data_IF_056347077676
#
_entry.id   IF_056347077676
#
_cell.length_a   1.000
_cell.length_b   1.000
_cell.length_c   1.000
_cell.angle_alpha   90.00
_cell.angle_beta   90.00
_cell.angle_gamma   90.00
#
_symmetry.space_group_name_H-M   'P 1'
#
loop_
_entity.id
_entity.type
_entity.pdbx_description
1 polymer ?
#
# COMPACT_ATOMS: atom_id res chain seq x y z
N UNK A 1 10.96 17.09 17.90
CA UNK A 1 11.91 16.10 17.76
C UNK A 1 11.39 15.41 16.51
N UNK A 2 12.82 15.15 16.08
CA UNK A 2 12.45 14.71 14.14
C UNK A 2 12.46 12.83 14.43
N UNK A 3 11.23 12.36 14.26
CA UNK A 3 11.41 11.15 14.36
C UNK A 3 12.23 10.48 12.88
N UNK A 4 13.01 9.97 13.14
CA UNK A 4 13.81 8.91 12.19
C UNK A 4 12.86 7.82 12.14
N UNK A 5 13.48 7.46 11.10
CA UNK A 5 12.53 6.31 10.64
C UNK A 5 12.84 4.34 11.42
N UNK A 6 14.13 4.37 11.64
CA UNK A 6 14.20 3.53 12.76
C UNK A 6 13.36 3.35 13.96
N UNK A 7 13.05 4.91 14.62
CA UNK A 7 12.51 4.90 15.74
C UNK A 7 11.15 4.96 15.66
N UNK A 8 10.78 5.24 14.76
CA UNK A 8 9.25 4.74 14.13
C UNK A 8 8.81 3.64 14.11
N UNK A 9 9.84 2.79 13.76
CA UNK A 9 9.86 0.76 13.33
C UNK A 9 9.73 0.21 14.59
N UNK A 10 10.64 1.12 15.82
CA UNK A 10 11.19 0.14 16.98
C UNK A 10 9.64 -0.11 17.51
N UNK A 11 8.49 0.97 16.98
CA UNK A 11 7.82 0.69 18.00
C UNK A 11 6.90 -0.39 17.52
N UNK A 12 7.11 -0.81 16.15
CA UNK A 12 6.37 -2.18 15.91
C UNK A 12 6.74 -3.37 16.45
N UNK A 13 8.24 -3.44 17.20
CA UNK A 13 8.76 -4.64 17.59
C UNK A 13 8.02 -4.88 18.66
N UNK A 14 7.27 -4.13 19.93
CA UNK A 14 5.95 -4.66 20.55
C UNK A 14 5.30 -5.12 20.47
N UNK A 15 4.69 -5.17 19.35
CA UNK A 15 3.71 -5.80 18.71
C UNK A 15 3.58 -6.98 17.89
N UNK A 16 5.03 -7.84 17.64
CA UNK A 16 5.20 -8.30 16.97
C UNK A 16 5.21 -10.02 17.99
N UNK A 17 4.86 -9.47 19.32
CA UNK A 17 5.16 -10.06 20.09
C UNK A 17 3.39 -10.45 20.31
N UNK A 18 2.33 -9.88 20.40
CA UNK A 18 1.26 -9.96 20.10
C UNK A 18 0.50 -11.44 19.78
N UNK A 19 0.29 -11.86 20.69
CA UNK A 19 -0.83 -13.01 20.68
C UNK A 19 -1.65 -13.58 19.26
N UNK A 20 -2.21 -12.84 19.15
CA UNK A 20 -3.06 -12.23 17.84
C UNK A 20 -2.62 -12.23 16.46
N UNK A 21 -1.73 -11.46 16.33
CA UNK A 21 -0.25 -11.44 15.55
C UNK A 21 0.31 -12.97 15.20
N UNK A 22 0.96 -13.27 16.02
CA UNK A 22 1.54 -14.72 16.40
C UNK A 22 0.64 -15.89 15.70
N UNK A 23 -0.93 -15.60 16.29
CA UNK A 23 -1.74 -16.68 15.36
C UNK A 23 -1.67 -17.08 13.71
N UNK A 24 -2.19 -15.92 13.38
CA UNK A 24 -2.21 -14.94 12.38
C UNK A 24 -1.35 -15.02 11.43
N UNK A 25 0.39 -14.91 11.77
CA UNK A 25 1.45 -14.84 10.88
C UNK A 25 1.50 -16.95 11.20
N UNK A 26 1.93 -17.60 11.89
CA UNK A 26 1.47 -19.31 11.86
C UNK A 26 0.35 -19.62 10.70
N UNK A 27 -0.86 -19.14 10.75
CA UNK A 27 -1.71 -19.12 9.92
C UNK A 27 -1.12 -19.17 8.02
N UNK A 28 -0.39 -17.61 7.82
CA UNK A 28 -0.41 -17.63 7.30
C UNK A 28 1.24 -18.43 6.10
N UNK A 29 2.68 -18.66 7.18
CA UNK A 29 3.39 -19.55 6.90
C UNK A 29 2.95 -21.18 6.61
N UNK A 30 1.69 -21.25 7.32
CA UNK A 30 1.34 -22.88 7.18
C UNK A 30 0.42 -22.95 5.50
N UNK A 31 -0.36 -21.57 5.22
CA UNK A 31 -0.87 -21.27 4.03
C UNK A 31 0.20 -21.65 3.12
N UNK A 32 0.90 -20.68 3.34
CA UNK A 32 2.35 -20.73 2.29
C UNK A 32 3.13 -21.62 1.79
N UNK A 33 3.45 -22.39 2.63
CA UNK A 33 4.17 -23.72 2.68
C UNK A 33 3.49 -24.77 1.99
N UNK A 34 2.08 -24.78 2.50
CA UNK A 34 1.12 -26.07 1.77
C UNK A 34 0.86 -25.72 0.18
N UNK A 35 0.62 -23.99 0.05
CA UNK A 35 0.46 -24.11 -1.53
C UNK A 35 1.44 -23.76 -2.32
N UNK A 36 2.65 -23.80 -1.23
CA UNK A 36 4.22 -23.77 -2.18
C UNK A 36 4.14 -25.72 -2.91
N UNK A 37 3.92 -26.19 -1.69
CA UNK A 37 3.97 -28.14 -2.27
C UNK A 37 3.14 -28.29 -3.00
N UNK A 38 1.86 -27.77 -3.51
CA UNK A 38 0.54 -27.96 -4.31
C UNK A 38 1.04 -27.07 -5.00
N UNK A 39 1.69 -25.99 -6.01
CA UNK A 39 1.89 -25.21 -6.99
C UNK A 39 3.15 -26.24 -7.77
N UNK A 40 4.15 -26.85 -6.80
CA UNK A 40 5.28 -27.47 -7.20
C UNK A 40 4.75 -28.97 -7.95
N UNK A 41 3.91 -29.53 -7.08
CA UNK A 41 2.91 -30.67 -8.08
C UNK A 41 2.22 -30.71 -8.91
N UNK A 42 1.86 -29.32 -9.51
CA UNK A 42 0.89 -29.37 -10.27
C UNK A 42 1.68 -29.07 -11.58
N UNK A 43 1.13 -29.66 -12.82
CA UNK A 43 1.20 -29.59 -14.12
C UNK A 43 1.32 -28.43 -14.77
N UNK A 44 1.96 -28.47 -16.08
CA UNK A 44 2.17 -26.89 -16.82
C UNK A 44 0.54 -26.30 -16.81
N UNK A 45 -0.42 -26.94 -17.22
CA UNK A 45 -1.36 -26.95 -17.99
C UNK A 45 -1.72 -26.27 -16.58
N UNK A 46 -2.45 -26.75 -15.40
CA UNK A 46 -2.97 -26.75 -14.35
C UNK A 46 -2.16 -24.87 -13.61
N UNK A 47 -1.05 -24.84 -13.97
CA UNK A 47 0.00 -23.63 -13.57
C UNK A 47 -0.78 -22.70 -14.56
N UNK A 48 -0.93 -22.73 -15.54
CA UNK A 48 -1.35 -21.96 -16.38
C UNK A 48 -2.87 -21.36 -16.34
N UNK A 49 -3.97 -22.28 -15.85
CA UNK A 49 -5.20 -22.04 -15.91
C UNK A 49 -5.45 -21.38 -14.27
N UNK A 50 -4.65 -21.29 -13.36
CA UNK A 50 -4.54 -21.13 -12.22
C UNK A 50 -4.23 -19.47 -12.62
N UNK A 51 -3.08 -19.32 -13.44
CA UNK A 51 -2.79 -18.11 -13.61
C UNK A 51 -3.65 -17.37 -14.57
N UNK A 52 -3.95 -17.61 -15.20
CA UNK A 52 -5.28 -16.66 -16.15
C UNK A 52 -6.54 -16.62 -15.31
N UNK A 53 -6.15 -17.40 -14.10
CA UNK A 53 -7.95 -17.24 -13.56
C UNK A 53 -7.24 -15.63 -12.65
N UNK A 54 -6.08 -16.00 -11.93
CA UNK A 54 -5.25 -14.82 -11.15
C UNK A 54 -5.65 -13.55 -12.17
N UNK A 55 -5.41 -13.50 -13.08
CA UNK A 55 -5.24 -12.38 -14.05
C UNK A 55 -7.19 -12.14 -14.54
N UNK A 56 -7.65 -12.85 -14.75
CA UNK A 56 -8.92 -12.45 -14.67
C UNK A 56 -9.61 -11.51 -13.35
N UNK A 57 -8.64 -12.07 -12.02
CA UNK A 57 -9.58 -11.39 -11.37
C UNK A 57 -8.71 -10.03 -11.08
N UNK A 58 -7.63 -9.82 -11.10
CA UNK A 58 -6.76 -8.69 -11.52
C UNK A 58 -7.82 -7.57 -12.88
N UNK A 59 -7.98 -8.26 -13.98
CA UNK A 59 -8.63 -7.23 -14.85
C UNK A 59 -10.15 -7.15 -14.31
N UNK A 60 -10.37 -7.48 -13.37
CA UNK A 60 -11.34 -7.06 -12.37
C UNK A 60 -11.56 -6.35 -11.44
N UNK A 61 -10.50 -6.22 -10.95
CA UNK A 61 -10.36 -5.27 -9.78
C UNK A 61 -9.91 -3.65 -10.68
N UNK A 62 -9.21 -3.80 -12.00
CA UNK A 62 -8.64 -2.74 -12.82
C UNK A 62 -10.38 -2.09 -13.40
N UNK A 63 -11.17 -3.01 -13.74
CA UNK A 63 -12.32 -2.85 -14.54
C UNK A 63 -13.13 -2.02 -13.31
N UNK A 64 -13.62 -2.08 -12.26
CA UNK A 64 -13.81 -1.49 -10.90
C UNK A 64 -13.07 -0.32 -10.66
N UNK A 65 -12.28 -0.31 -10.80
CA UNK A 65 -11.09 1.10 -10.01
C UNK A 65 -11.79 2.23 -11.64
N UNK A 66 -12.17 1.43 -12.37
CA UNK A 66 -12.25 2.59 -13.46
C UNK A 66 -13.50 3.69 -13.13
N UNK A 67 -14.55 2.55 -12.90
CA UNK A 67 -15.96 3.11 -11.70
C UNK A 67 -15.75 3.99 -10.92
N UNK A 68 -14.97 3.35 -9.90
CA UNK A 68 -14.48 4.06 -8.41
C UNK A 68 -13.90 5.79 -8.66
N UNK A 69 -13.09 6.30 -9.57
CA UNK A 69 -12.94 7.28 -9.87
C UNK A 69 -14.19 8.79 -9.64
N UNK A 70 -13.51 9.44 -9.41
CA UNK A 70 -14.65 11.33 -9.06
C UNK A 70 -15.24 11.07 -10.60
N UNK A 71 -16.51 11.10 -10.56
CA UNK A 71 -17.14 12.22 -11.54
C UNK A 71 -17.92 13.33 -10.98
N UNK A 72 -17.50 14.27 -11.53
CA UNK A 72 -18.58 15.11 -10.94
C UNK A 72 -18.96 15.43 -9.70
N UNK A 73 -19.73 15.80 -8.64
CA UNK A 73 -20.26 16.20 -7.40
C UNK A 73 -20.85 15.19 -7.04
N UNK A 74 -20.42 13.60 -7.18
CA UNK A 74 -21.16 12.53 -6.80
C UNK A 74 -20.45 12.16 -5.48
N UNK A 75 -21.05 11.84 -4.45
CA UNK A 75 -20.55 11.47 -3.14
C UNK A 75 -20.01 9.64 -2.81
N UNK A 76 -21.06 9.21 -3.45
CA UNK A 76 -21.04 7.42 -4.22
C UNK A 76 -20.49 6.95 -4.90
N UNK A 77 -19.36 6.56 -5.16
CA UNK A 77 -18.89 6.32 -6.58
C UNK A 77 -18.40 5.17 -6.02
N UNK A 78 -18.05 4.10 -7.53
CA UNK A 78 -17.61 3.02 -7.40
C UNK A 78 -17.88 1.88 -6.53
N UNK A 79 -17.32 1.01 -6.20
CA UNK A 79 -17.88 -0.37 -5.98
C UNK A 79 -17.74 -0.72 -4.36
N UNK A 80 -17.99 -1.55 -3.73
CA UNK A 80 -18.63 -1.91 -2.03
C UNK A 80 -17.10 -1.20 -1.81
N UNK A 81 -15.97 -1.68 -1.84
CA UNK A 81 -15.02 -1.57 -1.26
C UNK A 81 -14.45 0.08 -1.55
N UNK A 82 -14.50 1.18 -2.12
CA UNK A 82 -14.16 1.88 -2.94
C UNK A 82 -15.44 3.34 -3.24
N UNK A 83 -16.84 3.05 -2.70
CA UNK A 83 -18.11 3.64 -2.46
C UNK A 83 -17.89 4.77 -1.97
N UNK A 84 -17.07 5.00 -1.19
CA UNK A 84 -16.86 6.60 -0.63
C UNK A 84 -15.58 6.61 -1.10
N UNK A 85 -14.95 7.70 -2.19
CA UNK A 85 -13.59 8.14 -2.11
C UNK A 85 -13.33 9.70 -2.32
N UNK A 86 -12.46 9.98 -1.35
CA UNK A 86 -12.85 11.60 -1.14
C UNK A 86 -10.96 11.74 -1.16
N UNK A 87 -10.92 13.06 -2.21
CA UNK A 87 -9.62 13.28 -1.69
C UNK A 87 -9.32 14.30 -0.79
N UNK A 88 -8.18 14.38 -0.02
CA UNK A 88 -7.89 15.24 0.61
C UNK A 88 -7.46 16.54 -0.18
N UNK A 89 -7.67 17.81 -0.53
CA UNK A 89 -7.36 18.40 -1.37
C UNK A 89 -6.85 20.17 -0.35
N UNK A 90 -5.74 20.22 -1.19
CA UNK A 90 -4.82 21.42 -0.64
C UNK A 90 -4.60 22.39 -1.47
N UNK A 91 -4.93 23.98 -1.27
CA UNK A 91 -4.52 24.93 -2.31
C UNK A 91 -2.89 25.23 -2.79
N UNK A 92 -2.20 24.08 -2.02
CA UNK A 92 -0.27 24.24 -1.91
C UNK A 92 0.22 22.83 -1.40
N UNK A 93 1.63 22.63 -2.50
CA UNK A 93 2.07 21.34 -1.04
C UNK A 93 2.37 21.12 0.28
N UNK A 94 1.83 20.55 0.34
CA UNK A 94 1.87 20.29 2.27
C UNK A 94 3.86 20.18 2.48
N UNK A 95 4.61 21.11 3.84
CA UNK A 95 5.60 20.73 4.10
C UNK A 95 5.72 20.01 5.11
N UNK A 96 6.35 18.96 4.87
CA UNK A 96 6.92 18.23 6.03
C UNK A 96 8.11 18.09 6.41
N UNK A 97 8.54 17.87 7.68
CA UNK A 97 9.55 18.07 7.81
C UNK A 97 10.18 16.67 8.88
N UNK A 98 8.36 15.98 8.99
CA UNK A 98 8.81 14.77 10.01
C UNK A 98 7.16 13.78 9.93
N UNK A 99 7.35 12.66 9.86
CA UNK A 99 6.04 11.91 9.88
C UNK A 99 5.05 12.15 11.03
N UNK A 100 5.02 12.79 12.38
CA UNK A 100 3.86 13.14 12.94
C UNK A 100 3.38 14.82 12.01
N UNK A 101 3.71 15.35 11.26
CA UNK A 101 2.96 16.28 10.83
C UNK A 101 2.16 15.50 9.68
N UNK A 102 2.68 14.38 8.79
CA UNK A 102 1.48 13.35 7.65
C UNK A 102 1.02 13.35 8.93
N UNK A 103 0.84 12.27 9.91
CA UNK A 103 -0.33 11.89 10.81
C UNK A 103 -1.08 12.99 11.27
N UNK A 104 -0.64 14.31 11.46
CA UNK A 104 -1.84 15.27 11.83
C UNK A 104 -2.52 15.74 11.04
N UNK A 105 -1.42 15.91 9.61
CA UNK A 105 -2.94 15.98 8.28
C UNK A 105 -3.20 15.29 8.00
N UNK A 106 -3.20 14.03 8.45
CA UNK A 106 -4.18 12.92 7.67
C UNK A 106 -5.24 13.18 8.66
N UNK A 107 -5.08 13.16 9.90
CA UNK A 107 -6.05 13.10 10.53
C UNK A 107 -7.29 14.28 10.61
N UNK A 108 -6.42 15.64 10.79
CA UNK A 108 -7.03 16.70 10.25
C UNK A 108 -8.02 16.57 9.22
N UNK A 109 -7.75 16.41 7.97
CA UNK A 109 -8.06 16.03 6.98
C UNK A 109 -9.57 15.03 7.19
N UNK A 110 -9.39 13.82 7.30
CA UNK A 110 -10.23 12.51 7.58
C UNK A 110 -11.27 13.15 8.68
N UNK A 111 -10.89 14.14 9.63
CA UNK A 111 -12.31 14.92 10.77
C UNK A 111 -12.68 16.03 9.93
N UNK A 112 -12.37 16.42 9.12
CA UNK A 112 -12.72 17.78 8.47
C UNK A 112 -13.82 17.04 7.41
N UNK A 113 -13.40 16.19 6.57
CA UNK A 113 -14.33 15.20 5.64
C UNK A 113 -15.18 14.41 6.12
N UNK A 114 -15.08 13.82 7.06
CA UNK A 114 -16.51 13.13 8.14
C UNK A 114 -17.37 13.86 8.59
N UNK A 115 -17.10 15.05 8.95
CA UNK A 115 -18.10 15.87 9.80
C UNK A 115 -18.40 16.94 7.97
N UNK A 116 -18.14 17.21 7.01
CA UNK A 116 -18.78 17.56 5.82
C UNK A 116 -19.58 16.34 5.35
N UNK A 117 -19.29 15.33 5.91
CA UNK A 117 -20.17 14.11 5.17
C UNK A 117 -21.21 12.70 6.09
N UNK A 118 -21.25 13.69 7.31
CA UNK A 118 -22.01 12.92 8.07
C UNK A 118 -23.40 13.03 7.55
N UNK A 119 -23.73 14.08 7.49
CA UNK A 119 -25.13 14.29 6.82
C UNK A 119 -25.47 13.98 5.33
N UNK A 120 -24.93 14.35 4.39
CA UNK A 120 -24.75 13.37 3.18
C UNK A 120 -25.09 11.97 3.44
N UNK A 121 -24.51 11.31 4.07
CA UNK A 121 -24.43 10.08 4.47
C UNK A 121 -25.56 9.47 4.94
N UNK A 122 -26.27 10.29 6.01
CA UNK A 122 -27.43 9.87 6.72
C UNK A 122 -28.62 10.19 5.73
N UNK A 123 -29.08 11.18 4.35
CA UNK A 123 -30.04 11.55 4.15
C UNK A 123 -29.58 10.64 2.89
N UNK A 124 -28.58 9.71 2.53
CA UNK A 124 -28.21 9.04 0.86
C UNK A 124 -28.82 7.64 1.47
N UNK A 125 -28.36 6.85 2.58
CA UNK A 125 -28.58 5.33 3.29
C UNK A 125 -29.86 5.20 3.63
N UNK A 126 -30.11 4.32 3.25
CA UNK A 126 -31.96 3.77 3.82
C UNK A 126 -31.76 2.97 4.91
N UNK A 127 -30.68 2.18 4.95
CA UNK A 127 -30.25 1.64 6.82
C UNK A 127 -30.23 2.88 7.41
N UNK A 128 -30.19 2.24 8.85
CA UNK A 128 -29.49 3.05 9.91
C UNK A 128 -27.53 3.30 10.16
N UNK A 129 -27.10 4.44 9.70
CA UNK A 129 -25.81 4.45 9.51
C UNK A 129 -24.94 5.47 10.96
N UNK A 130 -25.86 5.30 11.70
CA UNK A 130 -25.38 6.59 12.98
C UNK A 130 -24.29 5.84 13.74
N UNK A 131 -23.83 4.91 14.15
CA UNK A 131 -22.72 3.34 14.71
C UNK A 131 -21.87 3.73 13.57
N UNK A 132 -22.29 3.44 12.40
CA UNK A 132 -20.67 3.93 11.26
C UNK A 132 -20.25 5.13 11.49
N UNK A 133 -21.09 6.08 11.29
CA UNK A 133 -21.01 7.45 11.84
C UNK A 133 -20.12 7.79 12.86
N UNK A 134 -20.71 6.94 14.15
CA UNK A 134 -19.84 7.29 15.22
C UNK A 134 -18.54 6.44 15.17
N UNK A 135 -18.36 5.58 14.35
CA UNK A 135 -17.04 4.02 14.34
C UNK A 135 -16.26 5.08 13.77
N UNK A 136 -16.72 6.00 12.03
CA UNK A 136 -15.96 6.97 11.22
C UNK A 136 -16.14 6.10 9.79
N UNK A 137 -16.82 7.17 9.02
CA UNK A 137 -17.14 7.17 7.58
C UNK A 137 -15.81 6.29 7.02
N UNK A 138 -14.69 6.38 7.20
CA UNK A 138 -14.06 5.76 6.12
C UNK A 138 -12.62 4.64 6.82
N UNK A 139 -12.80 3.70 6.51
CA UNK A 139 -11.91 2.16 6.81
C UNK A 139 -10.33 2.76 6.47
N UNK A 140 -10.46 3.85 5.20
CA UNK A 140 -8.53 3.76 4.94
C UNK A 140 -8.55 4.89 4.31
N UNK A 141 -7.12 4.91 4.25
CA UNK A 141 -6.39 5.86 3.10
C UNK A 141 -5.07 5.39 2.18
N UNK A 142 -5.48 6.04 0.84
CA UNK A 142 -4.36 5.58 0.45
C UNK A 142 -2.84 6.94 -0.01
N UNK A 143 -1.89 6.73 0.54
CA UNK A 143 -0.85 7.56 0.51
C UNK A 143 0.61 7.08 -0.62
N UNK A 144 0.57 8.30 -1.32
CA UNK A 144 1.73 8.40 -2.12
C UNK A 144 3.22 8.41 -1.34
N UNK A 145 3.69 6.97 -2.13
CA UNK A 145 5.24 6.45 -1.62
C UNK A 145 6.43 8.09 -1.32
N UNK A 146 5.97 9.05 -2.10
CA UNK A 146 6.92 10.12 -2.26
C UNK A 146 6.40 11.01 -0.79
N UNK A 147 4.79 10.82 -0.59
CA UNK A 147 4.66 11.36 1.23
C UNK A 147 5.47 11.41 1.90
N UNK A 148 5.59 9.58 2.34
CA UNK A 148 6.37 9.37 3.34
C UNK A 148 8.11 9.53 3.38
N UNK A 149 8.63 9.76 1.83
CA UNK A 149 10.04 9.89 1.42
C UNK A 149 10.44 11.41 2.23
N UNK A 150 9.00 12.05 1.55
CA UNK A 150 9.51 13.26 2.40
C UNK A 150 9.58 13.14 3.97
N UNK A 151 8.50 12.84 4.40
CA UNK A 151 8.23 12.91 6.00
C UNK A 151 9.07 12.09 6.59
N UNK A 152 10.03 11.55 6.40
CA UNK A 152 10.99 10.51 6.83
C UNK A 152 12.50 11.39 6.08
N UNK A 153 12.30 12.03 5.29
CA UNK A 153 13.57 12.81 5.02
C UNK A 153 14.34 11.92 4.25
N UNK A 154 13.40 10.72 4.12
CA UNK A 154 14.55 9.59 2.61
C UNK A 154 14.69 10.20 1.33
N UNK A 155 16.01 10.96 1.59
CA UNK A 155 17.04 11.29 0.68
C UNK A 155 18.23 11.32 0.56
N UNK A 156 19.31 11.17 -0.60
CA UNK A 156 20.52 10.68 -1.04
C UNK A 156 21.17 12.16 -2.06
N UNK A 157 22.28 12.29 -2.14
CA UNK A 157 22.81 13.08 -3.01
C UNK A 157 23.08 11.79 -4.44
N UNK A 158 23.11 12.67 -5.61
CA UNK A 158 23.35 11.18 -7.06
C UNK A 158 24.77 10.53 -6.67
N UNK A 159 25.64 11.68 -5.96
CA UNK A 159 27.24 10.75 -5.69
C UNK A 159 27.64 9.50 -4.70
N UNK A 160 25.85 10.03 -3.91
CA UNK A 160 25.80 9.05 -2.71
C UNK A 160 25.70 7.70 -3.25
N UNK A 161 24.43 7.44 -4.59
CA UNK A 161 23.98 6.21 -5.12
C UNK A 161 24.76 6.01 -6.90
N UNK A 162 25.31 6.85 -7.17
CA UNK A 162 25.89 6.42 -8.41
C UNK A 162 27.40 6.62 -7.79
N UNK A 163 27.82 5.27 -8.51
CA UNK A 163 29.38 5.31 -7.84
C UNK A 163 29.49 4.38 -8.28
N UNK A 164 31.57 4.30 -8.58
CA UNK A 164 32.26 3.14 -9.41
C UNK A 164 32.47 1.75 -8.40
N UNK A 165 32.09 0.83 -8.52
CA UNK A 165 32.47 -0.40 -8.30
C UNK A 165 33.03 -1.38 -8.87
N UNK A 166 34.58 -1.79 -8.72
CA UNK A 166 35.22 -2.47 -9.47
C UNK A 166 35.24 -2.22 -11.24
N UNK A 167 35.38 -0.61 -10.89
CA UNK A 167 35.46 -0.18 -12.76
C UNK A 167 33.86 -0.09 -13.61
N UNK A 168 33.16 -0.52 -12.56
CA UNK A 168 31.23 0.03 -13.12
C UNK A 168 30.92 1.06 -12.36
N UNK A 169 30.73 1.89 -13.44
CA UNK A 169 29.97 3.05 -12.95
C UNK A 169 28.71 2.57 -12.55
N UNK A 170 28.04 2.33 -11.18
CA UNK A 170 26.78 1.74 -11.12
C UNK A 170 25.78 2.88 -10.96
N UNK A 171 24.32 2.35 -12.02
CA UNK A 171 23.54 2.99 -11.67
C UNK A 171 22.29 2.34 -10.73
N UNK A 172 21.76 2.57 -9.83
CA UNK A 172 20.28 1.91 -9.11
C UNK A 172 19.45 1.36 -10.69
N UNK A 173 18.93 2.64 -11.26
CA UNK A 173 17.80 1.81 -12.26
C UNK A 173 18.67 1.14 -13.32
N UNK A 174 19.72 0.16 -13.08
CA UNK A 174 20.05 -0.25 -14.21
C UNK A 174 20.48 -2.00 -13.33
N UNK A 175 20.73 -1.75 -12.10
CA UNK A 175 21.28 -2.45 -10.93
C UNK A 175 20.95 -4.55 -11.40
N UNK A 176 19.55 -4.48 -11.97
CA UNK A 176 19.96 -6.15 -12.60
C UNK A 176 20.92 -6.33 -14.55
N UNK A 177 21.77 -4.88 -14.48
CA UNK A 177 22.21 -5.30 -15.78
C UNK A 177 23.68 -5.57 -15.14
N UNK A 178 23.92 -5.44 -13.84
CA UNK A 178 25.53 -5.80 -13.48
C UNK A 178 25.71 -7.04 -13.08
N UNK A 179 26.66 -7.73 -12.98
CA UNK A 179 27.19 -8.71 -12.83
C UNK A 179 26.68 -9.24 -10.95
N UNK A 180 26.08 -10.25 -10.38
CA UNK A 180 25.95 -10.43 -8.93
C UNK A 180 27.21 -10.09 -8.13
N UNK A 181 28.66 -10.38 -8.55
CA UNK A 181 29.56 -9.74 -7.45
C UNK A 181 29.62 -8.10 -7.26
N UNK A 182 29.14 -7.69 -8.76
CA UNK A 182 29.22 -6.08 -8.37
C UNK A 182 28.21 -5.60 -7.78
N UNK A 183 27.07 -5.89 -7.95
CA UNK A 183 25.80 -5.87 -6.96
C UNK A 183 25.96 -5.88 -5.76
N UNK A 184 26.63 -6.91 -5.14
CA UNK A 184 27.01 -7.47 -3.67
C UNK A 184 28.12 -6.43 -2.83
N UNK A 185 28.93 -5.93 -3.53
CA UNK A 185 29.60 -4.83 -3.24
C UNK A 185 28.97 -3.40 -3.54
N UNK A 186 28.34 -3.17 -4.47
CA UNK A 186 27.63 -2.38 -4.50
C UNK A 186 26.60 -2.12 -3.57
N UNK A 187 25.93 -2.90 -2.66
CA UNK A 187 24.75 -2.81 -1.81
C UNK A 187 25.85 -2.75 -0.17
N UNK A 188 27.12 -3.61 -0.32
CA UNK A 188 26.94 -3.43 0.99
C UNK A 188 28.49 -2.07 1.30
N UNK A 189 28.70 -1.20 0.06
CA UNK A 189 29.47 0.08 -0.10
C UNK A 189 27.46 1.32 0.14
N UNK A 190 26.68 0.72 -0.53
CA UNK A 190 25.83 2.33 -0.59
C UNK A 190 24.90 2.46 0.76
N UNK A 191 24.62 1.28 1.10
CA UNK A 191 24.01 0.78 2.72
C UNK A 191 24.93 2.03 3.50
N UNK A 192 26.12 1.90 3.80
CA UNK A 192 27.11 2.65 4.36
C UNK A 192 27.14 3.82 4.32
N UNK A 193 26.64 4.59 3.10
CA UNK A 193 26.52 5.79 2.65
C UNK A 193 25.16 6.39 2.92
N UNK A 194 24.41 5.55 3.13
CA UNK A 194 23.07 6.38 2.83
C UNK A 194 22.42 6.51 4.43
N UNK A 195 22.49 7.74 5.47
CA UNK A 195 22.06 7.94 6.46
C UNK A 195 20.61 7.81 6.49
N UNK A 196 20.14 8.19 5.86
CA UNK A 196 18.60 8.04 6.12
C UNK A 196 17.91 6.72 6.34
N UNK A 197 18.83 5.38 6.30
CA UNK A 197 18.86 3.95 6.68
C UNK A 197 19.73 3.89 7.91
N UNK A 198 20.52 4.72 8.44
CA UNK A 198 21.70 4.08 9.29
C UNK A 198 20.75 3.78 10.79
N UNK A 199 21.36 2.31 11.14
CA UNK A 199 20.98 1.36 12.08
C UNK A 199 19.67 0.47 11.52
N UNK A 200 19.16 0.75 10.34
CA UNK A 200 18.25 -0.11 10.10
C UNK A 200 18.68 -2.06 9.46
N UNK A 201 18.50 -2.99 9.90
CA UNK A 201 18.80 -4.28 9.02
C UNK A 201 18.05 -3.96 7.67
N UNK A 202 18.55 -3.51 6.57
CA UNK A 202 18.04 -3.51 5.49
C UNK A 202 18.27 -5.09 4.34
N UNK A 203 17.59 -5.71 3.81
CA UNK A 203 18.20 -6.57 3.06
C UNK A 203 18.32 -6.25 1.73
N UNK A 204 19.35 -6.89 1.25
CA UNK A 204 19.66 -6.40 -0.43
C UNK A 204 18.41 -5.89 -1.40
N UNK A 205 17.06 -6.89 -1.51
CA UNK A 205 15.98 -6.58 -2.43
C UNK A 205 15.82 -5.49 -1.95
N UNK A 206 15.37 -5.24 -0.90
CA UNK A 206 14.68 -4.30 -0.18
C UNK A 206 15.39 -2.73 -0.29
N UNK A 207 16.47 -2.38 -0.55
CA UNK A 207 17.45 -1.60 -0.62
C UNK A 207 17.60 -1.51 -2.36
N UNK A 208 17.83 -2.27 -3.11
CA UNK A 208 17.95 -2.18 -4.28
C UNK A 208 16.19 -1.60 -5.04
N UNK A 209 15.46 -2.11 -4.63
CA UNK A 209 13.80 -1.83 -4.81
C UNK A 209 13.62 -0.15 -4.43
N UNK A 210 14.08 0.36 -2.74
CA UNK A 210 13.98 1.48 -2.91
C UNK A 210 14.75 2.69 -3.65
N UNK A 211 15.64 1.67 -4.18
CA UNK A 211 16.54 3.01 -5.26
C UNK A 211 16.36 3.06 -6.59
N UNK A 212 15.95 2.15 -7.13
CA UNK A 212 15.14 2.06 -8.24
C UNK A 212 13.83 3.25 -8.26
N UNK A 213 13.15 2.99 -7.66
CA UNK A 213 11.98 3.61 -7.43
C UNK A 213 12.34 5.11 -7.03
N UNK A 214 13.60 5.58 -6.77
CA UNK A 214 14.14 6.91 -6.55
C UNK A 214 13.76 7.84 -7.05
N UNK A 215 13.16 8.64 -6.61
CA UNK A 215 12.69 9.67 -8.25
C UNK A 215 13.34 11.17 -7.72
N UNK A 216 13.51 11.84 -9.22
CA UNK A 216 14.20 13.31 -9.54
C UNK A 216 13.02 13.84 -9.83
N UNK A 217 11.74 13.76 -9.99
CA UNK A 217 10.45 14.47 -10.10
C UNK A 217 10.22 14.63 -8.63
N UNK A 218 10.57 16.19 -8.34
CA UNK A 218 9.90 16.82 -6.95
C UNK A 218 8.75 17.69 -7.42
N UNK A 219 8.37 17.49 -6.10
CA UNK A 219 7.32 18.81 -6.10
C UNK A 219 8.40 20.04 -5.93
N UNK A 220 7.92 21.58 -6.41
CA UNK A 220 8.98 22.46 -6.28
C UNK A 220 9.49 22.93 -4.82
N UNK A 221 10.11 22.17 -4.06
CA UNK A 221 11.02 21.94 -2.92
C UNK A 221 12.23 22.57 -3.18
N UNK A 222 12.53 23.60 -2.82
CA UNK A 222 13.99 24.11 -2.37
C UNK A 222 14.99 22.93 -1.68
N UNK A 223 14.12 22.82 -1.17
CA UNK A 223 15.06 21.44 -0.16
C UNK A 223 15.32 20.32 -0.58
N UNK A 224 14.82 19.83 -1.84
CA UNK A 224 15.50 18.82 -2.52
C UNK A 224 16.24 19.29 -3.73
N UNK A 225 16.76 20.54 -3.96
CA UNK A 225 17.37 21.09 -4.64
C UNK A 225 19.08 19.90 -4.84
N UNK A 226 18.98 19.43 -6.11
CA UNK A 226 20.54 18.38 -6.29
C UNK A 226 20.15 17.26 -4.91
N UNK A 227 19.16 17.01 -5.01
CA UNK A 227 18.64 15.53 -4.03
C UNK A 227 18.16 14.11 -5.08
N UNK A 228 18.29 13.56 -4.41
CA UNK A 228 17.04 12.12 -5.36
C UNK A 228 16.24 11.79 -3.97
N UNK A 229 15.04 12.11 -3.97
CA UNK A 229 14.10 11.22 -3.18
C UNK A 229 14.24 9.62 -3.13
N UNK A 230 14.38 8.97 -1.90
CA UNK A 230 14.62 7.93 -1.91
C UNK A 230 13.09 6.73 -2.04
N UNK A 231 12.69 5.91 -2.23
CA UNK A 231 11.15 5.24 -1.79
C UNK A 231 11.51 4.75 -0.50
N UNK A 232 10.42 4.73 0.09
CA UNK A 232 10.45 3.69 1.70
C UNK A 232 10.39 2.56 1.21
N UNK A 233 11.18 1.97 2.81
CA UNK A 233 11.12 0.67 2.88
C UNK A 233 10.67 -0.08 4.16
N UNK A 234 10.61 -1.17 4.40
CA UNK A 234 9.86 -2.06 5.29
C UNK A 234 8.12 -1.10 5.71
N UNK A 235 7.75 -1.11 4.29
CA UNK A 235 6.34 -0.48 4.34
C UNK A 235 4.85 -0.78 4.91
N UNK A 236 5.04 -2.36 4.76
CA UNK A 236 3.98 -3.14 5.82
C UNK A 236 4.09 -2.37 7.04
N UNK A 237 5.61 -2.39 7.80
CA UNK A 237 5.55 -2.35 9.28
C UNK A 237 5.37 -0.46 9.11
N UNK A 238 5.73 0.55 8.16
CA UNK A 238 5.18 1.93 8.37
C UNK A 238 3.79 1.77 8.39
N UNK A 239 2.90 1.13 7.55
CA UNK A 239 2.15 1.24 7.40
C UNK A 239 0.76 0.84 8.55
N UNK A 240 1.27 0.02 9.41
CA UNK A 240 0.69 -0.69 10.67
C UNK A 240 1.03 0.63 11.85
N UNK A 241 2.11 0.96 11.71
CA UNK A 241 2.10 2.39 13.18
C UNK A 241 1.54 3.57 12.38
N UNK A 242 1.34 3.70 11.37
CA UNK A 242 0.75 5.31 10.91
C UNK A 242 -0.47 4.98 11.19
N UNK A 243 -1.18 3.63 10.15
CA UNK A 243 -2.64 3.67 10.78
C UNK A 243 -2.98 3.53 12.42
N UNK A 244 -2.54 2.99 13.29
CA UNK A 244 -2.54 2.96 14.58
C UNK A 244 -2.27 4.62 15.24
N UNK A 245 -1.62 5.47 15.01
CA UNK A 245 -1.37 6.68 15.32
C UNK A 245 -1.81 7.10 14.62
N UNK A 246 -2.51 7.36 13.35
CA UNK A 246 -3.65 8.16 12.95
C UNK A 246 -4.96 8.01 13.61
N UNK A 247 -5.36 6.50 13.68
CA UNK A 247 -6.35 6.53 14.37
C UNK A 247 -6.82 6.88 15.66
N UNK A 248 -5.88 7.28 16.46
CA UNK A 248 -5.31 7.98 17.42
C UNK A 248 -5.20 8.93 18.04
N UNK A 249 -4.51 9.38 17.09
CA UNK A 249 -5.13 11.39 16.69
C UNK A 249 -6.58 11.51 16.31
N UNK A 250 -7.27 10.86 15.52
CA UNK A 250 -8.39 11.08 15.20
C UNK A 250 -9.09 11.06 16.30
N UNK A 251 -8.92 10.12 17.10
CA UNK A 251 -10.06 9.88 18.09
C UNK A 251 -9.45 10.86 19.41
N UNK A 252 -8.36 11.39 19.72
CA UNK A 252 -7.98 12.45 20.31
C UNK A 252 -8.47 13.57 19.75
N UNK A 253 -8.86 14.09 18.51
CA UNK A 253 -8.71 15.53 18.14
C UNK A 253 -10.61 15.41 18.00
N UNK A 254 -11.17 14.43 17.79
CA UNK A 254 -12.35 14.80 17.73
C UNK A 254 -12.93 14.47 19.37
N UNK A 255 -12.27 14.66 20.03
CA UNK A 255 -12.65 14.30 21.48
C UNK A 255 -13.37 12.53 21.70
N UNK A 256 -13.29 11.66 21.41
CA UNK A 256 -14.06 10.72 21.11
C UNK A 256 -15.13 10.60 20.57
N UNK A 257 -15.29 11.45 19.76
CA UNK A 257 -16.50 11.34 18.64
C UNK A 257 -16.23 10.54 17.73
N UNK A 258 -15.56 10.01 16.43
CA UNK A 258 -15.05 9.63 15.99
C UNK A 258 -14.01 8.46 16.51
N UNK A 259 -14.62 6.88 17.21
CA UNK A 259 -13.76 6.04 17.48
C UNK A 259 -14.00 4.49 16.75
N UNK A 260 -12.55 4.68 15.40
CA UNK A 260 -12.36 4.21 14.82
C UNK A 260 -11.93 2.80 15.50
N UNK A 261 -12.34 1.58 15.41
CA UNK A 261 -12.19 0.35 15.07
C UNK A 261 -10.70 0.10 14.81
N UNK A 262 -10.23 0.19 13.59
CA UNK A 262 -9.28 0.20 13.33
C UNK A 262 -9.24 1.17 11.67
N UNK A 263 -8.02 1.29 11.19
CA UNK A 263 -7.79 2.22 9.59
C UNK A 263 -6.23 1.17 8.79
N UNK A 264 -6.91 1.18 7.95
CA UNK A 264 -6.48 0.63 6.50
C UNK A 264 -5.45 2.10 6.25
N UNK A 265 -4.33 1.44 5.83
CA UNK A 265 -3.26 2.40 5.43
C UNK A 265 -2.58 1.34 3.93
N UNK A 266 -2.44 2.46 2.75
CA UNK A 266 -2.25 1.67 1.90
C UNK A 266 -1.34 2.67 1.28
N UNK A 267 -0.11 1.99 0.93
CA UNK A 267 0.82 2.73 0.28
C UNK A 267 1.22 2.36 -0.70
N UNK A 268 1.14 2.97 -2.30
CA UNK A 268 1.68 3.05 -3.44
C UNK A 268 2.60 4.02 -4.12
N UNK A 269 3.14 3.72 -5.45
CA UNK A 269 3.88 4.42 -5.99
C UNK A 269 3.58 4.23 -7.33
N UNK A 270 3.37 5.29 -8.37
CA UNK A 270 3.12 5.40 -9.81
C UNK A 270 4.18 4.68 -10.69
N UNK A 271 5.29 4.94 -10.25
CA UNK A 271 6.56 4.56 -11.19
C UNK A 271 6.65 3.07 -10.79
N UNK A 272 6.66 2.73 -12.33
CA UNK A 272 7.05 1.08 -12.24
C UNK A 272 7.69 0.76 -13.15
N UNK A 273 9.09 0.83 -12.93
CA UNK A 273 10.01 0.75 -13.89
C UNK A 273 10.20 -0.75 -14.36
N UNK A 274 10.70 -1.14 -15.25
CA UNK A 274 10.44 -2.85 -15.57
C UNK A 274 11.85 -3.32 -14.94
N UNK A 275 12.86 -3.16 -14.21
CA UNK A 275 13.71 -3.27 -13.41
C UNK A 275 13.46 -3.52 -12.13
N UNK A 276 12.58 -2.93 -11.84
CA UNK A 276 11.83 -3.20 -10.11
C UNK A 276 11.16 -4.38 -10.11
N UNK A 277 9.80 -4.56 -11.20
CA UNK A 277 9.33 -5.99 -11.28
C UNK A 277 10.19 -7.18 -11.15
N UNK A 278 11.43 -7.20 -11.64
CA UNK A 278 12.12 -8.33 -12.08
C UNK A 278 12.82 -8.70 -10.42
N UNK A 279 13.24 -7.30 -9.78
CA UNK A 279 13.86 -7.35 -8.55
C UNK A 279 12.85 -7.89 -7.50
N UNK A 280 12.15 -7.52 -7.50
CA UNK A 280 10.38 -7.90 -6.37
C UNK A 280 9.86 -9.26 -6.81
N UNK A 281 10.28 -9.97 -8.20
CA UNK A 281 10.26 -11.31 -8.56
C UNK A 281 9.42 -11.79 -9.16
N UNK A 282 8.14 -10.24 -9.79
CA UNK A 282 7.47 -10.15 -10.90
C UNK A 282 7.64 -10.75 -12.41
N UNK A 283 8.98 -10.36 -13.11
CA UNK A 283 9.46 -9.95 -13.76
C UNK A 283 9.81 -11.76 -14.76
N UNK A 284 8.73 -12.36 -15.03
CA UNK A 284 8.84 -13.95 -15.69
C UNK A 284 8.74 -14.78 -14.55
N UNK A 285 8.66 -15.01 -13.27
CA UNK A 285 8.45 -15.98 -12.54
C UNK A 285 7.36 -16.37 -12.58
N UNK A 286 6.35 -17.60 -12.65
CA UNK A 286 5.34 -18.22 -12.82
C UNK A 286 4.71 -18.07 -11.27
N UNK A 287 5.51 -17.43 -10.26
CA UNK A 287 5.34 -17.53 -8.47
C UNK A 287 4.21 -16.20 -8.43
N UNK A 288 4.43 -15.25 -9.14
CA UNK A 288 4.46 -13.74 -8.85
C UNK A 288 4.08 -13.10 -9.86
N UNK A 289 2.65 -12.78 -10.02
CA UNK A 289 2.17 -11.79 -11.03
C UNK A 289 2.18 -10.46 -11.18
N UNK A 290 2.48 -10.18 -12.53
CA UNK A 290 2.67 -8.50 -12.64
C UNK A 290 1.20 -7.77 -12.30
N UNK A 291 1.63 -6.58 -11.62
CA UNK A 291 -0.20 -5.99 -11.06
C UNK A 291 0.60 -4.59 -12.18
N UNK A 292 -0.12 -4.75 -13.41
CA UNK A 292 -0.05 -3.50 -14.35
C UNK A 292 -0.45 -2.05 -13.58
N UNK A 293 0.56 -1.07 -14.02
CA UNK A 293 -0.36 0.28 -14.16
C UNK A 293 0.27 1.15 -12.75
N UNK A 294 0.69 0.64 -11.26
CA UNK A 294 1.42 0.90 -10.41
C UNK A 294 1.91 0.19 -9.59
N UNK A 295 2.73 0.01 -8.30
CA UNK A 295 3.45 -0.85 -7.47
C UNK A 295 2.63 -0.88 -5.91
N UNK A 296 1.55 -1.58 -5.45
CA UNK A 296 1.80 -1.44 -4.17
C UNK A 296 2.53 -1.97 -3.22
N UNK A 297 3.53 -0.67 -2.48
CA UNK A 297 4.82 -1.10 -1.93
C UNK A 297 4.31 -1.80 -0.26
N UNK A 298 3.34 -1.26 0.00
CA UNK A 298 2.99 -1.72 1.40
C UNK A 298 1.60 -1.43 2.10
N UNK A 299 1.05 -2.24 2.86
CA UNK A 299 -0.39 -1.72 3.20
C UNK A 299 -0.54 -2.38 5.03
N UNK A 300 -1.30 -1.92 5.32
CA UNK A 300 -1.50 -2.31 6.84
C UNK A 300 -2.75 -3.50 6.97
N UNK A 301 -3.37 -4.34 7.32
CA UNK A 301 -4.39 -5.25 7.79
C UNK A 301 -3.10 -6.26 7.33
N UNK A 302 -3.83 -7.73 7.56
CA UNK A 302 -3.66 -9.34 7.76
C UNK A 302 -4.15 -8.98 5.75
N UNK A 303 -3.59 -10.11 5.34
CA UNK A 303 -4.18 -10.61 4.28
C UNK A 303 -5.42 -11.02 4.20
N UNK A 304 -5.93 -11.66 5.20
CA UNK A 304 -7.60 -11.83 5.47
C UNK A 304 -8.31 -11.01 6.02
N UNK A 305 -7.69 -9.68 6.58
CA UNK A 305 -8.76 -8.26 6.59
C UNK A 305 -8.59 -7.18 5.53
N UNK A 306 -7.92 -7.22 5.08
CA UNK A 306 -7.62 -6.54 3.88
C UNK A 306 -6.73 -7.11 2.22
N UNK A 307 -8.14 -7.95 1.55
CA UNK A 307 -7.32 -8.34 0.13
C UNK A 307 -6.23 -7.58 -0.45
N UNK A 308 -5.10 -8.01 -1.02
CA UNK A 308 -4.64 -7.61 -1.95
C UNK A 308 -4.73 -7.09 -3.04
N UNK A 309 -5.90 -7.93 -3.77
CA UNK A 309 -6.49 -7.22 -4.29
C UNK A 309 -7.39 -6.23 -4.19
N UNK A 310 -7.69 -5.67 -2.95
CA UNK A 310 -8.86 -4.74 -2.90
C UNK A 310 -7.65 -3.46 -2.64
N UNK A 311 -6.19 -3.61 -2.07
CA UNK A 311 -5.13 -2.70 -1.90
C UNK A 311 -4.73 -2.11 -3.56
N UNK A 312 -4.86 -3.33 -4.14
CA UNK A 312 -4.44 -2.79 -5.56
C UNK A 312 -5.45 -1.82 -6.42
N UNK A 313 -6.58 -2.04 -6.14
CA UNK A 313 -7.81 -1.39 -7.10
C UNK A 313 -7.64 -0.01 -5.63
N UNK A 314 -7.85 0.04 -4.82
CA UNK A 314 -8.02 1.24 -4.34
C UNK A 314 -6.37 2.21 -4.69
N UNK A 315 -5.55 2.01 -5.30
CA UNK A 315 -4.30 2.47 -5.39
C UNK A 315 -4.39 2.97 -7.05
N UNK A 316 -5.31 2.08 -7.68
CA UNK A 316 -5.34 2.65 -8.75
C UNK A 316 -6.12 3.85 -9.13
N UNK A 317 -7.14 3.26 -8.16
CA UNK A 317 -8.57 4.93 -7.89
C UNK A 317 -8.03 6.09 -7.94
N UNK A 318 -6.90 6.01 -6.77
CA UNK A 318 -5.78 6.89 -6.01
C UNK A 318 -4.52 7.63 -7.08
N UNK A 319 -4.20 6.54 -7.73
CA UNK A 319 -3.54 6.99 -9.15
C UNK A 319 -4.57 7.98 -9.41
N UNK A 320 -4.93 7.67 -9.87
CA UNK A 320 -5.82 8.53 -11.23
C UNK A 320 -6.44 9.77 -10.79
N UNK A 321 -6.80 9.81 -9.47
CA UNK A 321 -6.96 11.02 -8.51
C UNK A 321 -5.86 11.72 -8.43
N UNK A 322 -4.41 11.34 -7.93
CA UNK A 322 -3.46 11.89 -7.72
C UNK A 322 -2.17 12.07 -8.69
N UNK A 323 -2.17 11.62 -10.06
CA UNK A 323 -1.43 11.99 -10.78
C UNK A 323 -1.63 13.28 -11.67
N UNK A 324 -3.12 13.76 -11.24
CA UNK A 324 -3.22 14.93 -11.62
C UNK A 324 -2.87 16.14 -10.95
N UNK A 325 -2.45 15.70 -9.44
CA UNK A 325 -2.35 17.16 -8.07
C UNK A 325 -0.87 17.21 -7.63
N UNK A 326 0.01 16.33 -8.19
CA UNK A 326 0.98 15.77 -6.97
C UNK A 326 2.42 16.68 -8.10
N UNK A 327 1.66 16.89 -9.18
CA UNK A 327 2.89 17.55 -9.94
C UNK A 327 2.18 18.33 -11.33
N UNK A 328 1.17 18.46 -11.42
CA UNK A 328 -0.17 19.47 -12.26
C UNK A 328 -0.48 20.46 -12.08
N UNK A 329 0.63 21.54 -12.70
CA UNK A 329 -0.15 22.78 -12.12
C UNK A 329 -1.48 23.29 -12.90
N UNK A 330 -2.35 22.16 -13.95
CA UNK A 330 -3.54 21.89 -14.35
C UNK A 330 -4.54 21.88 -13.46
N UNK A 331 -4.44 21.34 -12.28
CA UNK A 331 -5.37 21.01 -11.34
C UNK A 331 -5.82 21.85 -10.19
N UNK A 332 -4.80 22.89 -9.88
CA UNK A 332 -4.44 23.85 -9.19
C UNK A 332 -4.62 23.55 -7.72
N UNK A 333 -5.21 22.39 -6.99
CA UNK A 333 -5.04 21.18 -5.90
C UNK A 333 -3.73 20.27 -5.83
N UNK A 334 -3.37 20.86 -4.43
CA UNK A 334 -2.41 19.34 -3.95
C UNK A 334 -3.49 18.25 -4.09
N UNK A 335 -3.26 16.82 -4.02
CA UNK A 335 -4.12 15.97 -3.44
C UNK A 335 -2.93 14.54 -2.60
N UNK A 336 -2.38 14.82 -1.70
CA UNK A 336 -1.36 14.01 -1.56
C UNK A 336 -1.94 12.24 -0.58
N UNK A 337 -3.01 12.09 -0.38
CA UNK A 337 -3.85 11.06 -0.40
C UNK A 337 -5.40 11.43 -0.21
N UNK A 338 -5.73 9.70 -0.26
CA UNK A 338 -7.01 9.99 -0.56
C UNK A 338 -7.59 8.57 0.42
N UNK A 339 -8.78 8.76 0.87
CA UNK A 339 -10.11 8.55 1.98
C UNK A 339 -10.66 7.27 0.81
N UNK A 340 -11.11 6.29 1.32
CA UNK A 340 -11.87 4.86 0.81
C UNK A 340 -12.98 5.40 2.51
N UNK A 341 -14.11 4.86 2.16
CA UNK A 341 -15.00 4.35 2.68
C UNK A 341 -16.20 3.17 1.68
N UNK A 342 -16.93 2.40 2.64
CA UNK A 342 -17.54 1.36 2.05
C UNK A 342 -19.03 2.08 1.79
N UNK A 343 -20.17 1.70 0.98
CA UNK A 343 -21.60 2.31 0.87
C UNK A 343 -22.28 1.53 1.78
N UNK A 344 -21.88 0.32 2.26
CA UNK A 344 -23.09 0.02 3.37
C UNK A 344 -22.64 -0.44 4.30
N UNK A 345 -22.74 -0.61 5.75
CA UNK A 345 -22.30 -1.17 6.79
C UNK A 345 -21.92 -2.30 6.52
N UNK A 346 -22.88 -3.65 6.13
CA UNK A 346 -23.26 -5.16 5.87
C UNK A 346 -22.30 -5.28 5.30
N UNK A 347 -21.62 -4.70 3.98
CA UNK A 347 -20.89 -4.73 3.26
C UNK A 347 -19.65 -4.96 3.28
N UNK A 348 -19.24 -3.81 4.50
CA UNK A 348 -17.88 -3.71 5.42
C UNK A 348 -17.66 -5.20 5.56
N UNK A 349 -18.83 -5.59 6.75
CA UNK A 349 -18.49 -6.38 7.62
C UNK A 349 -18.41 -7.88 6.58
N UNK A 350 -18.89 -7.74 5.60
CA UNK A 350 -18.13 -9.52 4.84
C UNK A 350 -17.09 -9.48 4.02
N UNK A 351 -16.94 -7.94 3.44
CA UNK A 351 -15.51 -7.72 2.76
C UNK A 351 -14.05 -7.25 3.45
N UNK A 352 -14.17 -6.79 4.67
CA UNK A 352 -13.52 -6.19 5.40
C UNK A 352 -13.56 -7.15 6.89
N UNK A 353 -12.26 -7.34 7.52
CA UNK A 353 -12.03 -7.26 9.06
C UNK A 353 -11.82 -6.12 9.71
N UNK A 354 -12.80 -4.72 9.77
CA UNK A 354 -12.60 -3.61 10.44
C UNK A 354 -12.17 -3.48 11.64
N UNK A 355 -11.52 -4.59 12.60
CA UNK A 355 -11.10 -4.96 13.73
C UNK A 355 -9.69 -4.83 13.51
N UNK A 356 -9.19 -5.62 12.05
CA UNK A 356 -7.65 -6.10 12.10
C UNK A 356 -7.10 -5.14 11.08
N UNK A 357 -7.49 -4.42 10.06
CA UNK A 357 -6.94 -3.24 9.70
C UNK A 357 -5.73 -2.48 9.66
N UNK A 358 -5.64 -2.45 10.78
CA UNK A 358 -3.97 -1.74 11.17
C UNK A 358 -3.21 -2.92 11.98
N UNK A 359 -3.63 -4.12 12.08
CA UNK A 359 -2.78 -5.28 12.09
C UNK A 359 -1.54 -5.24 11.36
N UNK A 360 0.00 -5.70 11.66
CA UNK A 360 1.13 -5.77 10.61
C UNK A 360 0.41 -7.13 9.63
N UNK A 361 0.75 -6.80 8.34
CA UNK A 361 0.68 -7.74 7.10
C UNK A 361 1.78 -8.94 7.57
N UNK A 362 2.76 -8.43 6.83
CA UNK A 362 3.83 -9.18 7.58
C UNK A 362 4.94 -8.38 7.70
N UNK A 363 6.53 -8.85 7.90
CA UNK A 363 7.46 -7.70 8.00
C UNK A 363 7.97 -7.25 6.84
N UNK A 364 8.36 -6.01 6.67
CA UNK A 364 8.85 -5.78 4.93
C UNK A 364 8.01 -4.91 4.34
N UNK A 365 8.56 -5.04 2.91
CA UNK A 365 7.55 -4.34 1.85
C UNK A 365 6.74 -5.70 1.46
N UNK A 366 5.52 -5.13 0.91
CA UNK A 366 4.33 -6.12 0.13
C UNK A 366 5.61 -6.96 -0.93
N UNK A 367 4.96 -8.72 -0.70
CA UNK A 367 5.61 -9.31 -1.62
C UNK A 367 4.27 -10.20 -2.39
N UNK A 368 4.33 -9.77 -3.71
CA UNK A 368 3.24 -10.23 -4.68
C UNK A 368 3.49 -11.65 -4.24
N UNK A 369 4.86 -12.35 -4.22
CA UNK A 369 4.75 -13.50 -4.39
C UNK A 369 3.97 -13.91 -3.31
N UNK A 370 3.96 -13.86 -1.91
CA UNK A 370 3.49 -14.56 -0.95
C UNK A 370 2.10 -14.13 -0.75
N UNK A 371 1.59 -13.27 -1.45
CA UNK A 371 -0.01 -12.92 -1.60
C UNK A 371 -0.48 -13.70 -3.01
N UNK A 372 0.12 -13.68 -3.66
CA UNK A 372 -0.49 -15.08 -4.84
C UNK A 372 -0.04 -16.02 -4.39
N UNK A 373 0.68 -16.76 -3.68
CA UNK A 373 0.57 -18.22 -2.81
C UNK A 373 -0.22 -17.92 -2.20
N UNK A 374 -0.84 -17.22 -1.02
CA UNK A 374 -1.82 -17.41 -0.31
C UNK A 374 -3.29 -17.51 -1.13
N UNK A 375 -3.50 -17.19 -2.17
CA UNK A 375 -4.60 -17.27 -3.43
C UNK A 375 -4.24 -18.76 -3.16
N UNK A 376 -3.69 -19.21 -3.67
CA UNK A 376 -3.29 -20.33 -4.70
C UNK A 376 -4.49 -21.11 -4.58
N UNK A 377 -4.31 -21.98 -3.61
CA UNK A 377 -5.63 -22.88 -3.19
C UNK A 377 -6.70 -22.16 -3.84
N UNK A 378 -7.03 -21.39 -3.14
CA UNK A 378 -8.66 -21.04 -3.60
C UNK A 378 -8.81 -20.19 -5.54
N UNK A 379 -7.95 -19.99 -6.21
CA UNK A 379 -7.46 -20.21 -7.83
C UNK A 379 -7.74 -21.43 -8.01
N UNK A 380 -6.88 -22.68 -7.51
CA UNK A 380 -7.02 -24.10 -7.88
C UNK A 380 -8.78 -24.28 -8.07
N UNK A 381 -8.97 -24.55 -6.81
CA UNK A 381 -10.24 -24.78 -6.15
C UNK A 381 -11.10 -24.03 -7.42
N UNK A 382 -11.39 -22.96 -7.59
CA UNK A 382 -11.95 -22.54 -8.56
C UNK A 382 -11.47 -23.18 -9.99
N UNK A 383 -10.70 -23.48 -10.29
CA UNK A 383 -10.27 -23.62 -11.61
C UNK A 383 -10.74 -25.23 -11.89
N UNK A 384 -10.60 -25.75 -10.94
CA UNK A 384 -11.31 -27.65 -10.94
C UNK A 384 -12.98 -27.23 -10.84
N UNK A 385 -13.47 -26.76 -9.94
CA UNK A 385 -14.79 -26.75 -10.41
C UNK A 385 -15.77 -26.56 -11.17
N UNK A 386 -15.93 -27.39 -12.01
CA UNK A 386 -17.44 -27.38 -12.94
C UNK A 386 -18.43 -27.17 -12.54
N UNK A 387 -18.55 -26.43 -11.70
CA UNK A 387 -19.97 -25.58 -11.49
C UNK A 387 -20.01 -24.26 -11.45
N UNK A 388 -20.96 -24.08 -12.84
CA UNK A 388 -21.37 -22.30 -12.51
C UNK A 388 -22.57 -22.67 -11.20
N UNK A 389 -21.58 -22.49 -10.09
CA UNK A 389 -22.35 -21.66 -8.68
C UNK A 389 -22.13 -20.25 -8.90
N UNK A 390 -23.54 -19.82 -8.92
CA UNK A 390 -24.18 -18.40 -9.11
C UNK A 390 -23.35 -17.59 -8.00
N UNK A 391 -22.60 -16.38 -8.59
CA UNK A 391 -21.91 -15.55 -8.26
C UNK A 391 -22.25 -14.69 -6.55
N UNK A 392 -23.33 -14.87 -6.12
CA UNK A 392 -23.38 -14.75 -4.51
C UNK A 392 -23.40 -15.53 -3.54
N UNK A 393 -23.06 -16.79 -4.26
CA UNK A 393 -22.75 -17.93 -3.02
C UNK A 393 -21.31 -18.15 -2.73
N UNK A 394 -20.33 -17.47 -4.47
CA UNK A 394 -18.84 -17.38 -3.99
C UNK A 394 -18.54 -16.29 -3.03
N UNK A 395 -18.99 -15.36 -3.33
CA UNK A 395 -18.81 -13.88 -2.47
C UNK A 395 -19.21 -14.02 -0.84
N UNK A 396 -19.77 -14.89 -0.73
CA UNK A 396 -19.86 -15.22 0.73
C UNK A 396 -18.95 -16.31 1.49
N UNK A 397 -18.07 -17.14 0.48
CA UNK A 397 -17.01 -18.26 0.44
C UNK A 397 -15.51 -17.53 0.58
N UNK A 398 -15.60 -16.01 -0.25
CA UNK A 398 -13.93 -15.34 -0.02
C UNK A 398 -13.93 -14.58 0.76
#
# INVERSE_FOLDING_TARGET
MILKLKSYLEKSSAYTENPEWLKWKTVLEDRITKNFALYEGLSTHEKRQIADQFQNRVRTEELKAWYGSPEGQSIFQGTSISSLTIPARYENPLHLDNISQLENEIADQYIKQHDRLCEPVRNSIVEDVEKWIEEGLFYGVCIASKMLSQAFDLHACATDIIFDVDGYLVDPHQITAYPERVRQKYFEKVTKRLSCYEGLEIDRQSLESSLILADISKPNLVKYNDRILLAPVFCNLIAEVLSKRIRDKIEIMSRGRINLPSLSVTIYDTDTPYTYYHLIGCGGQPRAPELPGLSVLGCSGTILAFKWLYSYRISLISQKIMKSSLYSEVHRDFIPFVFFGVLVPRDAEILLNMKQLSTLRYKGNLSPQLEYMFLLSDLYEYSNSSRLESLPVLLSRL
#
